data_IF_669078986335
#
_entry.id   IF_669078986335
#
_cell.length_a   1.000
_cell.length_b   1.000
_cell.length_c   1.000
_cell.angle_alpha   90.00
_cell.angle_beta   90.00
_cell.angle_gamma   90.00
#
_symmetry.space_group_name_H-M   'P 1'
#
loop_
_entity.id
_entity.type
_entity.pdbx_description
1 polymer ?
#
# COMPACT_ATOMS: atom_id res chain seq x y z
N UNK A 1 -9.18 6.28 -6.16
CA UNK A 1 -8.16 5.53 -4.89
C UNK A 1 -7.58 4.79 -5.31
N UNK A 2 -7.83 3.15 -5.29
CA UNK A 2 -7.24 2.11 -4.69
C UNK A 2 -5.58 1.40 -5.81
N UNK A 3 -5.92 2.21 -7.18
CA UNK A 3 -4.93 2.27 -8.79
C UNK A 3 -3.73 3.25 -7.92
N UNK A 4 -4.63 4.30 -7.17
CA UNK A 4 -3.65 5.44 -7.20
C UNK A 4 -2.41 5.34 -6.56
N UNK A 5 -2.38 4.79 -5.38
CA UNK A 5 -1.17 4.47 -4.18
C UNK A 5 -0.06 3.63 -4.93
N UNK A 6 0.09 2.35 -5.82
CA UNK A 6 0.67 1.69 -6.34
C UNK A 6 1.28 2.28 -7.82
N UNK A 7 0.18 3.00 -8.30
CA UNK A 7 1.00 4.16 -9.37
C UNK A 7 2.18 4.99 -9.12
N UNK A 8 1.63 5.44 -7.92
CA UNK A 8 2.75 6.40 -7.22
C UNK A 8 3.94 6.17 -6.39
N UNK A 9 3.29 4.44 -6.18
CA UNK A 9 5.17 3.96 -5.84
C UNK A 9 6.05 3.13 -7.02
N UNK A 10 5.00 3.34 -7.94
CA UNK A 10 5.51 2.95 -9.60
C UNK A 10 6.45 4.06 -10.22
N UNK A 11 5.56 5.64 -9.85
CA UNK A 11 6.56 6.48 -10.57
C UNK A 11 7.68 6.68 -9.55
N UNK A 12 7.65 6.66 -8.56
CA UNK A 12 8.87 6.93 -7.45
C UNK A 12 10.00 5.86 -7.98
N UNK A 13 9.72 4.33 -7.92
CA UNK A 13 10.57 3.38 -8.38
C UNK A 13 10.82 3.58 -9.52
N UNK A 14 10.37 4.25 -10.80
CA UNK A 14 10.88 4.57 -12.13
C UNK A 14 11.54 5.40 -12.04
N UNK A 15 11.69 6.60 -11.42
CA UNK A 15 12.66 8.08 -11.06
C UNK A 15 13.68 7.24 -10.28
N UNK A 16 13.53 6.69 -9.44
CA UNK A 16 14.47 6.01 -8.70
C UNK A 16 15.57 4.94 -9.49
N UNK A 17 15.21 3.84 -10.56
CA UNK A 17 15.66 3.84 -11.32
C UNK A 17 16.46 4.79 -12.42
N UNK A 18 15.88 5.26 -12.97
CA UNK A 18 16.50 6.18 -13.83
C UNK A 18 17.50 7.10 -13.25
N UNK A 19 17.58 7.75 -12.20
CA UNK A 19 18.17 8.27 -11.59
C UNK A 19 19.78 7.89 -10.96
N UNK A 20 19.51 6.43 -11.10
CA UNK A 20 20.81 5.03 -11.02
C UNK A 20 21.33 4.39 -12.09
N UNK A 21 20.71 5.31 -13.27
CA UNK A 21 21.31 4.20 -14.61
C UNK A 21 22.71 4.75 -15.18
N UNK A 22 23.37 6.02 -14.57
CA UNK A 22 24.92 6.37 -14.39
C UNK A 22 25.41 5.61 -13.24
N UNK A 23 25.25 5.33 -12.31
CA UNK A 23 25.58 4.67 -11.14
C UNK A 23 25.51 5.44 -9.80
N UNK A 24 25.52 7.05 -10.22
CA UNK A 24 25.32 8.07 -9.43
C UNK A 24 23.74 8.06 -8.73
N UNK A 25 23.61 8.81 -7.59
CA UNK A 25 22.06 9.33 -7.00
C UNK A 25 21.80 10.70 -6.66
N UNK A 26 21.36 11.46 -7.28
CA UNK A 26 21.70 12.91 -6.67
C UNK A 26 20.69 13.14 -6.22
N UNK A 27 21.19 13.39 -4.41
CA UNK A 27 20.08 13.50 -3.75
C UNK A 27 19.59 14.82 -3.47
N UNK A 28 20.28 15.76 -3.87
CA UNK A 28 19.14 17.05 -3.88
C UNK A 28 19.00 17.16 -5.61
N UNK A 29 19.03 16.33 -6.79
CA UNK A 29 18.32 16.23 -8.00
C UNK A 29 16.65 16.17 -7.92
N UNK A 30 15.99 16.54 -8.74
CA UNK A 30 14.32 16.52 -9.14
C UNK A 30 13.97 15.04 -9.53
N UNK A 31 14.67 14.52 -9.90
CA UNK A 31 14.16 12.94 -9.56
C UNK A 31 14.23 12.21 -7.99
N UNK A 32 15.21 12.97 -7.31
CA UNK A 32 14.97 11.85 -5.80
C UNK A 32 14.10 13.02 -5.33
N UNK A 33 13.87 14.10 -5.58
CA UNK A 33 12.12 15.05 -4.36
C UNK A 33 11.26 14.76 -4.84
N UNK A 34 10.82 14.44 -6.16
CA UNK A 34 9.97 13.98 -6.59
C UNK A 34 9.33 12.59 -6.58
N UNK A 35 10.54 11.87 -6.47
CA UNK A 35 10.24 10.36 -6.36
C UNK A 35 9.82 10.41 -4.75
N UNK A 36 10.44 10.80 -3.39
CA UNK A 36 9.92 10.75 -2.40
C UNK A 36 9.13 11.47 -2.12
N UNK A 37 8.26 12.45 -2.92
CA UNK A 37 7.00 13.36 -2.99
C UNK A 37 5.83 12.17 -3.23
N UNK A 38 6.24 11.75 -4.56
CA UNK A 38 5.50 10.68 -5.36
C UNK A 38 5.26 8.99 -3.87
N UNK A 39 6.55 8.66 -3.29
CA UNK A 39 6.28 7.44 -2.73
C UNK A 39 5.80 7.86 -1.06
N UNK A 40 6.15 9.19 -0.46
CA UNK A 40 4.88 10.01 0.56
C UNK A 40 3.37 9.75 0.07
N UNK A 41 3.22 10.54 -1.49
CA UNK A 41 1.40 9.90 -1.55
C UNK A 41 1.24 8.93 -1.98
N UNK A 42 1.62 8.16 -2.08
CA UNK A 42 1.34 6.45 -2.37
C UNK A 42 1.10 5.96 -0.86
N UNK A 43 2.28 6.17 0.63
CA UNK A 43 1.55 5.74 2.05
C UNK A 43 0.87 6.36 2.14
N UNK A 44 0.68 7.61 1.87
CA UNK A 44 -1.08 8.13 2.96
C UNK A 44 -2.21 7.80 1.97
N UNK A 45 -2.49 7.26 0.79
CA UNK A 45 -2.79 6.98 0.43
C UNK A 45 -3.56 5.06 0.52
N UNK A 46 -2.29 4.16 0.41
CA UNK A 46 -2.02 3.02 1.39
C UNK A 46 -2.79 3.27 2.79
N UNK A 47 -2.42 4.21 3.79
CA UNK A 47 -3.21 3.97 5.10
C UNK A 47 -4.91 4.76 4.85
N UNK A 48 -5.13 5.30 3.27
CA UNK A 48 -6.48 5.65 3.88
C UNK A 48 -7.30 4.45 2.93
N UNK A 49 -6.39 3.41 2.45
CA UNK A 49 -7.02 2.32 1.88
C UNK A 49 -7.20 1.04 3.17
N UNK A 50 -6.47 1.15 4.48
CA UNK A 50 -6.30 0.15 4.99
C UNK A 50 -7.45 0.73 6.27
N UNK A 51 -7.71 2.26 6.43
CA UNK A 51 -8.84 2.41 7.20
C UNK A 51 -10.65 2.16 6.76
N UNK A 52 -10.40 2.60 5.17
CA UNK A 52 -11.26 2.11 4.69
C UNK A 52 -11.84 0.52 4.75
N UNK A 53 -11.14 -0.36 4.19
CA UNK A 53 -11.06 -1.90 4.33
C UNK A 53 -11.63 -2.08 6.06
N UNK A 54 -11.29 -1.45 6.93
CA UNK A 54 -11.58 -1.87 8.16
C UNK A 54 -12.82 -1.95 8.49
N UNK A 55 -13.68 -0.01 8.21
CA UNK A 55 -14.45 0.72 8.30
C UNK A 55 -15.59 -0.57 7.21
N UNK A 56 -15.17 -0.93 6.38
CA UNK A 56 -16.10 -2.15 5.38
C UNK A 56 -16.34 -3.56 5.69
N UNK A 57 -15.26 -3.91 6.76
CA UNK A 57 -15.37 -5.21 7.18
C UNK A 57 -16.43 -5.34 8.28
N UNK A 58 -17.42 -6.33 8.40
CA UNK A 58 -18.04 -6.37 9.21
C UNK A 58 -18.03 -7.94 10.42
N UNK A 59 -17.47 -8.94 9.57
CA UNK A 59 -17.13 -10.22 10.06
C UNK A 59 -15.54 -9.83 10.37
N UNK A 60 -15.42 -10.28 11.61
CA UNK A 60 -13.82 -9.73 12.10
C UNK A 60 -13.83 -8.21 12.72
N UNK A 61 -14.33 -7.25 12.72
CA UNK A 61 -14.52 -6.07 12.59
C UNK A 61 -12.94 -5.82 13.81
N UNK A 62 -13.09 -6.11 15.00
CA UNK A 62 -11.92 -6.13 16.28
C UNK A 62 -10.49 -6.15 15.00
N UNK A 63 -10.23 -7.53 14.77
CA UNK A 63 -9.13 -7.72 13.96
C UNK A 63 -8.75 -6.83 13.05
N UNK A 64 -10.05 -6.04 12.48
CA UNK A 64 -9.53 -5.48 10.84
C UNK A 64 -9.43 -4.18 11.69
N UNK A 65 -9.84 -3.48 12.72
CA UNK A 65 -9.26 -2.09 13.43
C UNK A 65 -8.04 -2.40 14.24
N UNK A 66 -7.53 -3.46 14.67
CA UNK A 66 -6.14 -3.43 15.18
C UNK A 66 -5.46 -3.75 13.59
N UNK A 67 -5.58 -4.61 12.61
CA UNK A 67 -4.65 -4.31 11.24
C UNK A 67 -4.59 -3.45 10.78
N UNK A 68 -6.01 -2.65 10.65
CA UNK A 68 -5.14 -1.24 10.29
C UNK A 68 -4.96 0.17 11.17
N UNK A 69 -4.51 -0.14 12.77
CA UNK A 69 -3.79 0.74 13.32
C UNK A 69 -2.89 0.09 12.99
N UNK A 70 -2.27 -1.11 12.57
CA UNK A 70 -1.15 -1.88 12.57
C UNK A 70 -0.48 -0.72 11.37
N UNK A 71 -1.20 -1.47 10.36
CA UNK A 71 -1.03 -0.28 9.03
C UNK A 71 -0.85 1.13 9.45
N UNK A 72 -1.75 1.67 9.56
CA UNK A 72 -1.65 3.24 9.80
C UNK A 72 0.17 3.64 10.50
N UNK A 73 0.28 2.55 11.26
CA UNK A 73 1.88 2.89 12.13
C UNK A 73 3.21 2.51 11.26
N UNK A 74 3.06 1.66 10.41
CA UNK A 74 3.66 1.33 9.72
C UNK A 74 4.09 2.22 8.92
N UNK A 75 2.94 2.86 8.30
CA UNK A 75 2.78 4.07 7.61
C UNK A 75 3.29 5.27 8.16
N UNK A 76 3.02 5.19 9.12
CA UNK A 76 3.85 7.05 10.10
C UNK A 76 5.44 6.57 9.83
N UNK A 77 5.64 5.24 10.28
CA UNK A 77 7.05 4.80 10.54
C UNK A 77 7.93 5.17 8.60
N UNK A 78 7.00 4.41 7.59
CA UNK A 78 7.74 5.28 6.52
C UNK A 78 7.62 6.85 6.26
N UNK A 79 6.83 7.12 6.12
CA UNK A 79 6.64 8.84 6.17
C UNK A 79 7.63 9.76 7.31
N UNK A 80 7.95 8.84 8.39
CA UNK A 80 9.18 9.30 8.79
C UNK A 80 10.60 9.36 8.50
N UNK A 81 10.46 8.23 7.70
CA UNK A 81 11.98 8.32 7.20
C UNK A 81 12.33 8.58 5.77
N UNK A 82 10.81 8.61 4.68
CA UNK A 82 10.82 9.43 3.29
C UNK A 82 10.72 11.48 4.22
N UNK A 83 10.58 11.74 5.10
CA UNK A 83 10.58 12.70 5.62
C UNK A 83 12.30 13.63 6.01
N UNK A 84 13.21 12.55 6.58
CA UNK A 84 14.47 12.23 6.93
C UNK A 84 15.13 12.10 5.47
N UNK A 85 14.63 11.62 4.64
CA UNK A 85 15.60 11.14 3.18
C UNK A 85 15.50 12.75 2.53
N UNK A 86 13.99 13.28 2.72
CA UNK A 86 14.28 14.81 2.18
C UNK A 86 14.83 15.91 2.98
N UNK A 87 14.81 16.25 4.37
CA UNK A 87 15.96 16.82 4.87
C UNK A 87 16.67 16.05 6.22
N UNK A 88 17.92 16.26 5.88
CA UNK A 88 18.83 15.62 6.61
C UNK A 88 19.38 16.04 8.11
N UNK A 89 18.96 17.59 8.32
CA UNK A 89 18.79 18.14 9.19
C UNK A 89 17.29 17.56 9.82
N UNK A 90 16.27 17.45 9.90
CA UNK A 90 15.10 16.59 9.93
C UNK A 90 15.75 15.43 11.35
N UNK A 91 16.15 14.69 10.11
CA UNK A 91 16.82 13.31 10.30
C UNK A 91 17.72 13.39 11.32
N UNK A 92 18.66 14.21 11.45
CA UNK A 92 19.21 14.56 12.70
C UNK A 92 18.77 14.85 13.80
N UNK A 93 17.83 15.96 13.83
CA UNK A 93 17.20 16.37 14.93
C UNK A 93 16.60 15.37 15.47
N UNK A 94 15.68 14.41 14.77
CA UNK A 94 14.49 13.76 15.26
C UNK A 94 14.86 12.28 14.72
N UNK A 95 15.93 11.13 15.27
CA UNK A 95 16.27 10.16 14.53
C UNK A 95 14.96 9.18 15.20
N UNK A 96 14.61 8.59 14.28
CA UNK A 96 13.47 7.10 14.28
C UNK A 96 14.39 5.72 15.13
N UNK A 97 14.39 5.61 15.73
CA UNK A 97 14.77 4.19 16.61
C UNK A 97 15.38 3.51 15.26
N UNK A 98 16.32 2.90 15.15
CA UNK A 98 16.82 1.61 13.44
C UNK A 98 15.65 0.55 14.07
N UNK A 99 15.05 0.06 15.10
CA UNK A 99 14.67 -0.92 15.18
C UNK A 99 13.23 -0.71 14.41
N UNK A 100 12.36 1.00 14.50
CA UNK A 100 11.22 1.44 14.19
C UNK A 100 11.13 1.24 12.49
N UNK A 101 12.45 1.87 11.80
CA UNK A 101 13.10 1.89 10.72
C UNK A 101 12.96 0.74 9.93
N UNK A 102 12.72 -0.20 10.44
CA UNK A 102 12.84 -2.21 10.15
C UNK A 102 11.50 -2.37 10.25
N UNK A 103 11.11 -2.44 11.82
CA UNK A 103 9.53 -3.06 11.94
C UNK A 103 8.64 -2.25 11.31
N UNK A 104 9.03 -0.83 11.07
CA UNK A 104 7.55 0.03 10.97
C UNK A 104 7.12 -0.13 9.76
N UNK A 105 7.71 -0.53 8.65
CA UNK A 105 7.16 -1.17 7.08
C UNK A 105 7.08 -2.55 7.15
N UNK A 106 7.77 -3.63 7.90
CA UNK A 106 6.69 -4.73 8.29
C UNK A 106 5.70 -4.66 8.68
N UNK A 107 5.31 -3.83 9.87
CA UNK A 107 4.32 -3.66 10.45
C UNK A 107 2.72 -3.19 9.23
N UNK A 108 3.43 -2.26 8.43
CA UNK A 108 2.61 -1.94 7.42
C UNK A 108 1.90 -3.23 6.32
N UNK A 109 2.98 -3.91 6.23
CA UNK A 109 2.71 -4.83 5.06
C UNK A 109 1.85 -5.91 5.76
N UNK A 110 2.24 -6.13 7.02
CA UNK A 110 1.25 -7.34 7.60
C UNK A 110 0.07 -6.87 8.29
N UNK A 111 -0.22 -5.69 8.25
CA UNK A 111 -1.27 -4.80 8.50
C UNK A 111 -1.99 -5.55 7.37
N UNK A 112 -1.41 -4.23 6.40
CA UNK A 112 -2.46 -4.61 4.90
C UNK A 112 -2.88 -5.72 4.46
N UNK A 113 -1.68 -6.69 4.15
CA UNK A 113 -1.96 -8.13 4.30
C UNK A 113 -3.26 -8.61 4.87
N UNK A 114 -3.40 -8.88 6.35
CA UNK A 114 -4.32 -9.04 6.91
C UNK A 114 -5.91 -8.64 6.81
N UNK A 115 -5.93 -7.35 6.32
CA UNK A 115 -7.14 -6.07 5.80
C UNK A 115 -7.21 -6.91 4.75
N UNK A 116 -6.37 -7.31 3.61
CA UNK A 116 -7.10 -8.12 2.18
C UNK A 116 -7.34 -9.16 2.58
N UNK A 117 -7.08 -10.13 3.33
CA UNK A 117 -7.36 -12.01 3.75
C UNK A 117 -8.49 -11.53 4.63
N UNK A 118 -9.25 -10.34 5.13
CA UNK A 118 -10.61 -10.56 5.57
C UNK A 118 -11.55 -10.31 4.30
N UNK A 119 -11.13 -9.46 3.32
CA UNK A 119 -11.59 -8.85 1.86
C UNK A 119 -12.33 -10.53 1.05
N UNK A 120 -10.68 -11.45 1.25
CA UNK A 120 -10.93 -12.65 0.57
C UNK A 120 -11.77 -13.08 1.37
N UNK A 121 -12.01 -13.86 2.93
CA UNK A 121 -13.01 -14.46 3.18
C UNK A 121 -14.54 -13.99 2.87
N UNK A 122 -14.49 -12.40 2.82
CA UNK A 122 -15.79 -11.94 2.57
C UNK A 122 -15.90 -11.85 1.05
N UNK A 123 -15.18 -12.78 0.46
CA UNK A 123 -15.44 -13.40 -0.85
C UNK A 123 -15.47 -11.57 -1.97
N UNK A 124 -14.78 -10.39 -1.89
CA UNK A 124 -14.87 -9.59 -2.47
C UNK A 124 -13.52 -9.20 -3.16
N UNK A 125 -12.33 -10.06 -2.98
CA UNK A 125 -11.10 -10.18 -3.74
C UNK A 125 -10.69 -11.59 -3.77
N UNK A 126 -10.14 -11.92 -4.88
CA UNK A 126 -9.07 -13.23 -4.83
C UNK A 126 -8.21 -12.99 -4.12
N UNK A 127 -7.91 -14.65 -3.57
CA UNK A 127 -6.83 -15.07 -2.92
C UNK A 127 -5.76 -15.02 -3.09
N UNK A 128 -5.35 -14.62 -4.21
CA UNK A 128 -4.01 -13.80 -4.80
C UNK A 128 -3.55 -12.59 -4.04
N UNK A 129 -4.64 -11.53 -4.24
CA UNK A 129 -4.81 -10.03 -3.53
C UNK A 129 -3.59 -10.22 -2.43
N UNK A 130 -4.24 -10.81 -1.46
CA UNK A 130 -3.02 -10.71 -0.30
C UNK A 130 -1.39 -11.03 -0.39
N UNK A 131 -0.99 -12.57 -1.10
CA UNK A 131 -0.37 -12.89 -1.58
C UNK A 131 0.83 -12.08 -2.11
N UNK A 132 0.10 -11.49 -3.30
CA UNK A 132 0.84 -10.37 -3.90
C UNK A 132 1.38 -9.23 -3.51
N UNK A 133 0.33 -8.52 -2.58
CA UNK A 133 0.55 -7.72 -1.89
C UNK A 133 1.78 -7.83 -0.97
N UNK A 134 2.11 -8.88 0.17
CA UNK A 134 3.08 -8.95 0.89
C UNK A 134 4.37 -9.39 -0.23
N UNK A 135 4.37 -10.46 -0.69
CA UNK A 135 5.75 -10.91 -2.07
C UNK A 135 6.38 -9.36 -2.64
N UNK A 136 4.94 -8.47 -3.27
CA UNK A 136 5.45 -7.50 -3.89
C UNK A 136 6.35 -6.19 -2.74
N UNK A 137 5.77 -6.26 -1.46
CA UNK A 137 7.19 -5.22 -0.68
C UNK A 137 7.87 -6.11 0.19
N UNK A 138 8.07 -7.43 0.33
CA UNK A 138 9.05 -8.20 0.75
C UNK A 138 10.14 -8.48 -0.69
N UNK A 139 10.01 -8.04 -2.26
CA UNK A 139 10.83 -7.46 -3.30
C UNK A 139 11.61 -6.56 -2.96
N UNK A 140 10.84 -5.33 -2.47
CA UNK A 140 11.53 -4.23 -2.25
C UNK A 140 12.48 -3.97 -0.99
N UNK A 141 12.27 -4.64 0.12
CA UNK A 141 13.09 -5.21 0.88
C UNK A 141 14.33 -6.06 0.91
N UNK A 142 14.14 -6.67 -0.81
CA UNK A 142 15.35 -7.99 -0.61
C UNK A 142 16.75 -6.41 -1.54
N UNK A 143 15.64 -5.71 -2.22
CA UNK A 143 16.45 -4.89 -3.17
C UNK A 143 15.54 -4.28 -3.68
N UNK A 144 16.03 -2.73 -3.45
CA UNK A 144 15.09 -1.08 -3.56
C UNK A 144 15.18 -1.06 -5.13
N UNK A 145 15.70 -1.65 -6.12
CA UNK A 145 15.79 -1.68 -7.62
C UNK A 145 14.84 -2.61 -8.03
N UNK A 146 14.30 -3.25 -7.02
CA UNK A 146 12.86 -4.65 -7.82
C UNK A 146 11.72 -2.99 -7.54
N UNK A 147 11.72 -2.04 -6.93
CA UNK A 147 10.60 -0.77 -6.90
C UNK A 147 9.90 -1.08 -8.06
N UNK A 148 10.22 -0.79 -9.15
CA UNK A 148 9.27 -0.95 -10.64
C UNK A 148 8.15 -1.84 -11.13
N UNK A 149 9.09 -2.98 -10.35
CA UNK A 149 8.50 -4.62 -10.72
C UNK A 149 7.53 -4.62 -9.62
N UNK A 150 7.71 -4.46 -7.90
CA UNK A 150 7.13 -5.04 -7.31
C UNK A 150 5.83 -3.65 -6.92
N UNK A 151 5.69 -2.20 -7.36
CA UNK A 151 4.54 -1.91 -7.85
C UNK A 151 4.24 -1.69 -8.85
N UNK A 152 4.43 -2.85 -9.76
CA UNK A 152 3.48 -3.22 -11.03
C UNK A 152 2.23 -4.19 -10.27
N UNK A 153 3.45 -5.78 -9.34
CA UNK A 153 3.07 -6.25 -8.37
C UNK A 153 1.84 -6.12 -7.19
N UNK A 154 2.07 -4.99 -6.42
CA UNK A 154 0.80 -4.53 -5.65
C UNK A 154 0.00 -3.87 -6.54
N UNK A 155 0.22 -3.16 -7.66
CA UNK A 155 -0.89 -2.76 -8.56
C UNK A 155 -2.18 -3.84 -8.67
N UNK A 156 -1.13 -4.44 -9.27
CA UNK A 156 -2.21 -6.48 -9.75
C UNK A 156 -3.12 -6.77 -8.54
N UNK A 157 -2.00 -6.75 -7.34
CA UNK A 157 -2.69 -6.87 -5.65
C UNK A 157 -3.75 -6.02 -5.89
N UNK A 158 -3.63 -4.84 -5.73
CA UNK A 158 -5.03 -3.78 -5.89
C UNK A 158 -5.80 -3.66 -6.40
N UNK A 159 -5.78 -4.13 -7.66
CA UNK A 159 -7.13 -4.01 -8.74
C UNK A 159 -8.30 -4.47 -8.60
N UNK A 160 -8.38 -5.53 -7.94
CA UNK A 160 -10.05 -5.99 -7.91
C UNK A 160 -10.70 -5.49 -6.65
N UNK A 161 -10.13 -4.35 -5.57
CA UNK A 161 -10.54 -3.20 -5.10
C UNK A 161 -11.29 -2.40 -5.67
N UNK A 162 -10.90 -2.10 -6.85
CA UNK A 162 -11.43 -1.16 -7.58
C UNK A 162 -12.78 -0.83 -8.33
N UNK A 163 -13.02 -2.60 -8.18
CA UNK A 163 -14.33 -3.11 -9.09
C UNK A 163 -15.54 -2.68 -8.57
N UNK A 164 -16.60 -2.06 -9.27
CA UNK A 164 -17.57 -1.68 -8.67
C UNK A 164 -18.39 -3.39 -8.30
N UNK A 165 -18.69 -3.41 -7.12
CA UNK A 165 -19.08 -4.79 -6.64
C UNK A 165 -20.18 -5.14 -6.98
N UNK A 166 -20.58 -6.13 -7.89
CA UNK A 166 -21.98 -6.81 -8.32
C UNK A 166 -22.72 -7.05 -6.97
N UNK A 167 -23.45 -5.88 -6.75
CA UNK A 167 -24.61 -5.67 -5.62
C UNK A 167 -25.52 -5.14 -5.71
N UNK A 168 -26.09 -5.39 -7.14
CA UNK A 168 -27.48 -5.23 -7.48
C UNK A 168 -27.74 -6.57 -7.06
N UNK A 169 -29.34 -6.46 -6.50
CA UNK A 169 -29.87 -7.35 -6.10
C UNK A 169 -30.60 -8.03 -7.61
N UNK A 170 -30.32 -9.23 -7.35
CA UNK A 170 -31.01 -10.05 -9.15
C UNK A 170 -32.44 -9.82 -8.25
N UNK A 171 -32.79 -8.67 -9.19
CA UNK A 171 -34.41 -8.54 -9.25
C UNK A 171 -34.66 -10.57 -9.40
N UNK A 172 -35.42 -10.75 -8.47
CA UNK A 172 -36.46 -11.76 -8.50
C UNK A 172 -37.32 -11.80 -9.88
N UNK A 173 -37.62 -12.15 -10.83
CA UNK A 173 -38.65 -11.74 -11.67
C UNK A 173 -40.26 -12.47 -10.87
N UNK A 174 -41.31 -10.98 -10.89
CA UNK A 174 -42.11 -10.87 -10.14
C UNK A 174 -42.50 -12.18 -10.76
N UNK A 175 -42.63 -13.59 -10.40
CA UNK A 175 -44.15 -14.67 -10.98
C UNK A 175 -45.54 -13.94 -10.56
N UNK A 176 -45.72 -13.77 -12.07
CA UNK A 176 -47.26 -13.19 -11.91
C UNK A 176 -47.99 -14.37 -11.70
N UNK A 177 -48.44 -14.47 -10.39
CA UNK A 177 -49.56 -15.75 -10.33
C UNK A 177 -50.81 -14.94 -11.35
N UNK A 178 -51.22 -15.57 -12.38
CA UNK A 178 -52.49 -15.31 -12.67
C UNK A 178 -52.68 -16.75 -12.90
N UNK A 179 -54.20 -16.83 -12.37
CA UNK A 179 -55.36 -18.19 -12.39
C UNK A 179 -54.76 -19.20 -10.93
#
# INVERSE_FOLDING_TARGET
>A
MAFAAPLLLLAYGVLRWMDGLDGHRDKDGAAWIVGHLAFFGSMVLFAMIAVTLARRTRMGRRLAAVAAAVSVFGVACFLWVITGDLSAEFRERWPLPDALQIVGPLLFVLGMSVLLSLQVAAGRVPVWSPVLFFVGYLAISVNLDLLPLAALVILAATVPLGRPGSGSPRAIPAVSRLH
#
